data_IF_953316019674
#
_entry.id   IF_953316019674
#
_cell.length_a   1.000
_cell.length_b   1.000
_cell.length_c   1.000
_cell.angle_alpha   90.00
_cell.angle_beta   90.00
_cell.angle_gamma   90.00
#
_symmetry.space_group_name_H-M   'P 1'
#
loop_
_entity.id
_entity.type
_entity.pdbx_description
1 polymer ?
#
# COMPACT_ATOMS: atom_id res chain seq x y z
N UNK A 1 -18.61 -23.09 16.37
CA UNK A 1 -18.09 -22.73 15.23
C UNK A 1 -17.03 -21.92 15.32
N UNK A 2 -15.75 -22.51 14.21
CA UNK A 2 -14.57 -21.97 14.65
C UNK A 2 -14.48 -20.46 13.83
N UNK A 3 -13.80 -19.93 14.86
CA UNK A 3 -13.12 -18.56 13.93
C UNK A 3 -12.30 -18.87 13.17
N UNK A 4 -12.51 -18.92 11.93
CA UNK A 4 -11.35 -18.59 10.78
C UNK A 4 -10.33 -17.48 11.17
N UNK A 5 -9.19 -17.71 11.97
CA UNK A 5 -8.48 -16.59 12.20
C UNK A 5 -7.91 -16.23 10.69
N UNK A 6 -8.04 -14.59 10.54
CA UNK A 6 -7.77 -13.86 9.33
C UNK A 6 -6.27 -13.89 9.26
N UNK A 7 -5.67 -14.63 9.00
CA UNK A 7 -3.98 -15.29 9.14
C UNK A 7 -3.44 -14.49 8.24
N UNK A 8 -2.42 -14.17 8.07
CA UNK A 8 -1.37 -13.47 7.05
C UNK A 8 -1.13 -14.48 6.46
N UNK A 9 -0.55 -14.04 5.03
CA UNK A 9 0.21 -14.79 4.15
C UNK A 9 1.62 -15.46 4.73
N UNK A 10 1.60 -16.75 5.11
CA UNK A 10 2.63 -17.33 6.04
C UNK A 10 3.77 -17.63 5.09
N UNK A 11 5.04 -17.65 5.57
CA UNK A 11 6.07 -18.09 4.35
C UNK A 11 6.73 -16.87 3.37
N UNK A 12 6.30 -15.91 3.55
CA UNK A 12 6.48 -14.45 2.72
C UNK A 12 6.67 -13.25 3.41
N UNK A 13 7.52 -12.76 2.90
CA UNK A 13 7.86 -10.71 3.49
C UNK A 13 6.45 -10.04 3.94
N UNK A 14 5.06 -10.39 3.07
CA UNK A 14 4.59 -9.67 2.75
C UNK A 14 3.61 -8.97 3.71
N UNK A 15 3.85 -9.64 5.34
CA UNK A 15 3.51 -8.59 6.65
C UNK A 15 4.56 -8.24 6.90
N UNK A 16 5.65 -7.81 6.04
CA UNK A 16 6.54 -6.64 7.03
C UNK A 16 6.49 -5.78 6.77
N UNK A 17 6.04 -4.62 7.21
CA UNK A 17 5.53 -3.19 6.57
C UNK A 17 7.05 -2.39 6.19
N UNK A 18 8.34 -2.83 6.42
CA UNK A 18 8.98 -2.02 5.78
C UNK A 18 10.44 -3.29 5.55
N UNK A 19 10.61 -2.84 4.23
CA UNK A 19 11.47 -4.37 3.38
C UNK A 19 12.26 -3.47 2.66
N UNK A 20 13.67 -4.04 2.56
CA UNK A 20 14.96 -3.07 1.88
C UNK A 20 14.89 -4.26 0.63
N UNK A 21 15.02 -3.68 -0.43
CA UNK A 21 15.32 -4.50 -1.70
C UNK A 21 16.83 -4.98 -1.76
N UNK A 22 17.05 -6.15 -1.83
CA UNK A 22 18.23 -6.41 -2.09
C UNK A 22 19.04 -6.18 -3.25
N UNK A 23 20.16 -5.56 -2.68
CA UNK A 23 20.92 -5.21 -3.79
C UNK A 23 21.51 -3.62 -4.18
N UNK A 24 20.56 -3.31 -3.21
CA UNK A 24 20.20 -1.39 -3.42
C UNK A 24 20.22 -0.81 -1.68
N UNK A 25 21.01 0.44 -2.18
CA UNK A 25 21.35 1.45 -0.76
C UNK A 25 20.11 1.96 -0.04
N UNK A 26 19.27 2.50 -0.66
CA UNK A 26 17.93 3.57 -1.06
C UNK A 26 17.00 2.82 -1.08
N UNK A 27 16.58 1.79 -1.68
CA UNK A 27 15.03 1.46 -2.32
C UNK A 27 14.68 0.32 -0.95
N UNK A 28 13.74 0.76 -0.45
CA UNK A 28 12.57 -0.23 0.36
C UNK A 28 11.03 -0.16 -0.52
N UNK A 29 10.31 -1.57 -0.06
CA UNK A 29 9.37 -1.94 -0.02
C UNK A 29 8.44 -1.55 1.09
N UNK A 30 7.58 -0.39 1.19
CA UNK A 30 6.70 -0.12 2.24
C UNK A 30 5.56 -0.88 2.22
N UNK A 31 4.68 -1.36 2.59
CA UNK A 31 3.40 -2.16 2.86
C UNK A 31 2.22 -1.45 3.61
N UNK A 32 1.57 -1.11 3.18
CA UNK A 32 0.49 -0.46 3.69
C UNK A 32 -0.83 -1.03 3.60
N UNK A 33 -1.41 -1.63 5.03
CA UNK A 33 -2.77 -2.41 4.63
C UNK A 33 -4.01 -2.39 4.00
N UNK A 34 -5.47 -2.90 3.41
CA UNK A 34 -6.36 -2.75 3.22
C UNK A 34 -7.23 -2.01 4.42
N UNK A 35 -7.63 -1.64 4.60
CA UNK A 35 -9.12 -1.30 5.54
C UNK A 35 -9.97 -1.00 4.84
N UNK A 36 -10.87 -1.28 5.90
CA UNK A 36 -12.64 -1.15 5.87
C UNK A 36 -13.23 -0.63 7.00
N UNK A 37 -14.50 0.01 7.30
CA UNK A 37 -14.98 -0.23 8.50
C UNK A 37 -15.03 -0.53 9.32
N UNK A 38 -14.46 -2.37 9.47
CA UNK A 38 -14.38 -2.99 10.29
C UNK A 38 -13.02 -3.45 11.30
N UNK A 39 -12.06 -2.44 10.20
CA UNK A 39 -10.42 -2.41 10.11
C UNK A 39 -9.58 -2.95 8.71
N UNK A 40 -8.92 -3.69 9.07
CA UNK A 40 -7.91 -3.88 8.65
C UNK A 40 -8.17 -5.49 7.92
N UNK A 41 -8.00 -5.19 6.73
CA UNK A 41 -8.36 -6.87 5.76
C UNK A 41 -7.25 -7.15 5.67
N UNK A 42 -6.78 -8.74 6.01
CA UNK A 42 -5.71 -9.83 6.10
C UNK A 42 -5.63 -10.39 5.10
N UNK A 43 -6.71 -10.93 4.43
CA UNK A 43 -6.64 -12.05 3.71
C UNK A 43 -6.48 -11.12 2.16
N UNK A 44 -6.04 -12.16 1.57
CA UNK A 44 -5.70 -11.89 0.01
C UNK A 44 -6.83 -11.40 -1.19
N UNK A 45 -6.74 -10.62 -2.05
CA UNK A 45 -7.83 -9.78 -2.34
C UNK A 45 -7.59 -10.15 -4.10
N UNK A 46 -8.16 -10.20 -4.80
CA UNK A 46 -8.19 -10.36 -6.19
C UNK A 46 -8.23 -8.86 -6.77
N UNK A 47 -7.30 -8.92 -7.81
CA UNK A 47 -6.75 -7.47 -8.15
C UNK A 47 -8.44 -6.91 -9.26
N UNK A 48 -9.07 -7.98 -9.60
CA UNK A 48 -10.72 -7.65 -10.21
C UNK A 48 -11.84 -6.95 -8.84
N UNK A 49 -11.02 -7.03 -7.65
CA UNK A 49 -12.18 -6.85 -6.73
C UNK A 49 -11.69 -5.97 -5.81
N UNK A 50 -10.17 -5.13 -5.60
CA UNK A 50 -9.60 -4.63 -4.71
C UNK A 50 -9.86 -2.94 -4.81
N UNK A 51 -11.02 -2.84 -5.80
CA UNK A 51 -11.44 -1.23 -6.13
C UNK A 51 -11.91 -0.76 -4.75
N UNK A 52 -13.01 -1.52 -4.03
CA UNK A 52 -13.67 -0.68 -3.00
C UNK A 52 -12.48 -0.16 -2.09
N UNK A 53 -11.30 -0.70 -1.75
CA UNK A 53 -10.46 -0.24 -0.73
C UNK A 53 -9.53 1.00 -1.29
N UNK A 54 -9.38 0.94 -2.71
CA UNK A 54 -8.51 2.18 -3.05
C UNK A 54 -8.03 3.24 -2.47
N UNK A 55 -9.35 4.17 -2.53
CA UNK A 55 -9.44 5.63 -1.95
C UNK A 55 -8.98 5.54 -0.32
N UNK A 56 -9.50 4.79 0.72
CA UNK A 56 -8.87 4.32 1.74
C UNK A 56 -7.39 3.90 1.70
N UNK A 57 -6.91 3.10 1.04
CA UNK A 57 -5.43 2.95 0.58
C UNK A 57 -4.56 4.13 0.10
N UNK A 58 -4.89 5.05 -0.61
CA UNK A 58 -4.10 6.36 -0.80
C UNK A 58 -4.29 6.74 0.14
N UNK A 59 -4.89 7.29 0.57
CA UNK A 59 -4.89 8.00 1.88
C UNK A 59 -3.88 7.96 2.75
N UNK A 60 -4.11 6.72 3.54
CA UNK A 60 -2.89 5.54 4.25
C UNK A 60 -1.83 5.74 3.66
N UNK A 61 -1.70 5.48 2.15
CA UNK A 61 0.12 5.61 1.67
C UNK A 61 0.35 6.76 1.61
N UNK A 62 -0.41 8.29 1.53
CA UNK A 62 0.00 9.83 1.32
C UNK A 62 0.56 9.62 3.36
N UNK A 63 -0.26 9.14 4.23
CA UNK A 63 0.21 9.31 5.29
C UNK A 63 1.36 8.59 5.74
N UNK A 64 1.93 6.91 5.16
CA UNK A 64 3.03 6.50 5.58
C UNK A 64 4.03 6.39 4.58
N UNK A 65 3.98 7.36 3.53
CA UNK A 65 4.98 7.70 2.68
C UNK A 65 5.29 9.48 3.42
N UNK A 66 5.15 9.89 3.93
CA UNK A 66 4.82 11.11 4.30
C UNK A 66 5.99 10.81 5.33
N UNK A 67 5.70 10.06 6.26
CA UNK A 67 6.92 9.75 7.48
C UNK A 67 8.36 8.56 7.09
N UNK A 68 8.29 8.21 6.22
CA UNK A 68 9.10 7.63 5.07
C UNK A 68 10.23 8.17 4.86
N UNK A 69 9.71 9.46 4.10
CA UNK A 69 10.26 10.39 2.91
C UNK A 69 10.75 11.74 3.49
N UNK A 70 10.78 11.96 4.75
CA UNK A 70 10.85 13.46 5.56
C UNK A 70 10.34 14.63 4.49
N UNK A 71 9.30 14.55 3.41
CA UNK A 71 9.01 15.33 2.71
C UNK A 71 7.91 14.84 1.64
N UNK A 72 7.93 15.53 0.66
CA UNK A 72 6.72 15.20 -0.68
C UNK A 72 8.03 13.93 -1.69
N UNK A 73 7.08 13.39 -2.31
CA UNK A 73 7.51 12.62 -3.33
C UNK A 73 7.68 13.92 -4.41
N UNK A 74 9.28 13.98 -5.18
CA UNK A 74 9.43 14.44 -6.43
C UNK A 74 8.98 13.70 -7.66
N UNK A 75 8.62 12.81 -7.85
CA UNK A 75 8.09 11.81 -8.64
C UNK A 75 7.14 10.51 -8.09
N UNK A 76 6.42 10.61 -8.84
CA UNK A 76 5.35 9.26 -8.56
C UNK A 76 4.93 8.28 -9.78
N UNK A 77 5.41 6.85 -10.12
CA UNK A 77 4.77 5.69 -11.04
C UNK A 77 4.09 4.69 -10.69
N UNK A 78 2.84 5.31 -11.25
CA UNK A 78 1.79 4.29 -11.01
C UNK A 78 2.10 2.99 -11.90
N UNK A 79 1.73 2.02 -11.66
CA UNK A 79 1.77 0.84 -12.18
C UNK A 79 -0.06 -0.32 -12.21
N UNK A 80 -0.06 -0.63 -13.37
CA UNK A 80 -1.09 -1.45 -13.47
C UNK A 80 -2.02 -0.68 -13.41
N UNK A 81 -3.82 -1.18 -13.33
CA UNK A 81 -4.71 -0.15 -13.40
C UNK A 81 -5.32 0.34 -12.03
N UNK A 82 -4.98 -0.54 -11.09
CA UNK A 82 -5.05 0.00 -9.58
C UNK A 82 -4.09 1.09 -9.01
N UNK A 83 -2.92 0.75 -9.54
CA UNK A 83 -0.92 1.41 -9.28
C UNK A 83 -1.38 3.13 -10.09
N UNK A 84 -1.79 2.91 -10.83
CA UNK A 84 -2.08 4.17 -11.99
C UNK A 84 -3.45 5.08 -11.10
N UNK A 85 -4.37 4.21 -10.85
CA UNK A 85 -5.43 4.97 -10.08
C UNK A 85 -4.83 5.88 -8.93
N UNK A 86 -4.16 4.89 -7.50
CA UNK A 86 -3.48 5.24 -6.55
C UNK A 86 -2.80 6.31 -6.69
N UNK A 87 -1.65 6.09 -7.87
CA UNK A 87 -0.80 7.36 -8.21
C UNK A 87 -1.24 8.74 -8.81
N UNK A 88 -2.08 8.81 -9.50
CA UNK A 88 -3.04 9.68 -10.17
C UNK A 88 -3.59 10.60 -8.64
N UNK A 89 -4.07 9.78 -7.85
CA UNK A 89 -4.57 10.07 -6.66
C UNK A 89 -3.22 11.20 -5.64
N UNK A 90 -2.72 10.65 -5.82
CA UNK A 90 -1.12 10.88 -4.71
C UNK A 90 -0.68 12.26 -5.45
N UNK A 91 -0.52 12.27 -7.15
CA UNK A 91 0.09 13.28 -7.70
C UNK A 91 -0.50 14.52 -7.89
N UNK A 92 -2.06 14.14 -7.49
CA UNK A 92 -3.18 15.38 -7.14
C UNK A 92 -2.45 16.04 -6.01
N UNK A 93 -2.48 15.12 -5.16
CA UNK A 93 -2.79 15.38 -3.45
C UNK A 93 -1.45 16.61 -2.94
N UNK A 94 -0.39 15.89 -3.76
CA UNK A 94 1.26 16.14 -3.38
C UNK A 94 1.28 17.30 -4.38
N UNK A 95 0.93 17.50 -5.37
CA UNK A 95 1.28 18.22 -7.08
C UNK A 95 2.57 17.95 -6.86
N UNK A 96 2.85 16.68 -7.22
CA UNK A 96 3.92 15.58 -7.74
C UNK A 96 4.07 15.44 -9.39
N UNK A 97 4.78 15.85 -9.98
CA UNK A 97 5.10 14.52 -11.54
C UNK A 97 4.90 13.34 -11.37
#
# INVERSE_FOLDING_TARGET
MKEEEEEWVIGTTSGQRLEKVFGTKHCQILRVPFRNEKGMVRKWISRFELWPYLETYTEDVAHELAKELQGKPDLIIGNYSDGNSTASLLAHKFGVT
#
